data_IF_327202865223
#
_entry.id   IF_327202865223
#
_cell.length_a   1.000
_cell.length_b   1.000
_cell.length_c   1.000
_cell.angle_alpha   90.00
_cell.angle_beta   90.00
_cell.angle_gamma   90.00
#
_symmetry.space_group_name_H-M   'P 1'
#
loop_
_entity.id
_entity.type
_entity.pdbx_description
1 polymer ?
#
# COMPACT_ATOMS: atom_id res chain seq x y z
N UNK A 1 -2.23 12.36 19.93
CA UNK A 1 -1.85 11.01 19.24
C UNK A 1 -2.54 10.92 17.41
N UNK A 2 -1.49 11.32 17.20
CA UNK A 2 -1.54 11.02 15.46
C UNK A 2 -2.52 10.02 14.88
N UNK A 3 -3.60 10.00 14.82
CA UNK A 3 -4.20 8.44 14.29
C UNK A 3 -3.59 8.23 13.19
N UNK A 4 -2.51 7.09 12.96
CA UNK A 4 -2.09 6.37 11.24
C UNK A 4 -3.52 5.89 11.04
N UNK A 5 -3.85 6.40 10.00
CA UNK A 5 -5.20 6.27 9.44
C UNK A 5 -4.96 4.64 8.79
N UNK A 6 -5.58 3.66 8.61
CA UNK A 6 -5.14 2.92 7.15
C UNK A 6 -5.34 3.33 6.10
N UNK A 7 -4.83 2.39 5.14
CA UNK A 7 -4.97 2.93 3.98
C UNK A 7 -5.52 2.06 2.64
N UNK A 8 -6.35 1.92 2.09
CA UNK A 8 -6.66 0.65 1.52
C UNK A 8 -5.91 1.16 0.15
N UNK A 9 -4.86 0.55 -1.16
CA UNK A 9 -4.79 0.69 -2.10
C UNK A 9 -5.09 -0.44 -2.94
N UNK A 10 -5.40 -0.50 -4.22
CA UNK A 10 -5.87 -1.48 -5.53
C UNK A 10 -4.47 -1.20 -6.70
N UNK A 11 -3.50 -2.58 -6.84
CA UNK A 11 -2.54 -2.44 -7.56
C UNK A 11 -2.45 -3.25 -8.71
N UNK A 12 -1.86 -2.93 -9.91
CA UNK A 12 -1.87 -3.85 -10.98
C UNK A 12 -1.47 -5.14 -10.51
N UNK A 13 -1.80 -6.35 -11.76
CA UNK A 13 -1.15 -7.74 -11.15
C UNK A 13 -0.13 -7.68 -11.42
N UNK A 14 0.60 -6.92 -12.35
CA UNK A 14 2.48 -6.85 -13.52
C UNK A 14 3.30 -6.11 -11.85
N UNK A 15 2.48 -5.56 -10.80
CA UNK A 15 2.95 -4.22 -9.94
C UNK A 15 3.06 -5.37 -8.55
N UNK A 16 1.91 -6.45 -8.39
CA UNK A 16 1.71 -6.87 -7.07
C UNK A 16 2.71 -7.36 -6.38
N UNK A 17 3.95 -8.16 -7.03
CA UNK A 17 4.69 -8.40 -6.49
C UNK A 17 5.70 -7.43 -5.70
N UNK A 18 6.23 -6.80 -6.33
CA UNK A 18 7.01 -5.46 -6.32
C UNK A 18 6.33 -4.98 -4.64
N UNK A 19 5.10 -4.68 -4.90
CA UNK A 19 3.93 -3.90 -3.98
C UNK A 19 4.55 -4.70 -2.74
N UNK A 20 4.46 -5.87 -3.14
CA UNK A 20 4.63 -6.68 -1.68
C UNK A 20 5.46 -6.63 -1.08
N UNK A 21 6.66 -6.81 -1.84
CA UNK A 21 8.26 -6.50 -1.49
C UNK A 21 8.14 -5.12 -0.83
N UNK A 22 7.68 -4.15 -1.23
CA UNK A 22 7.58 -2.33 -0.36
C UNK A 22 6.99 -3.21 0.92
N UNK A 23 5.48 -3.95 1.26
CA UNK A 23 4.55 -3.77 2.15
C UNK A 23 5.43 -4.57 3.30
N UNK A 24 5.93 -5.74 3.25
CA UNK A 24 6.98 -6.72 3.68
C UNK A 24 7.81 -5.97 4.47
N UNK A 25 8.77 -5.43 4.51
CA UNK A 25 9.95 -4.46 4.28
C UNK A 25 9.44 -3.03 5.64
N UNK A 26 8.05 -2.71 5.33
CA UNK A 26 8.24 -0.84 5.56
C UNK A 26 7.08 -1.23 6.61
N UNK A 27 5.91 -2.27 7.42
CA UNK A 27 5.06 -2.02 8.17
C UNK A 27 3.93 -3.10 8.73
N UNK A 28 2.94 -3.12 9.08
CA UNK A 28 2.03 -3.63 9.13
C UNK A 28 0.65 -4.08 7.78
N UNK A 29 0.57 -4.53 7.25
CA UNK A 29 -0.46 -4.82 6.09
C UNK A 29 -1.58 -5.67 6.34
N UNK A 30 -2.35 -5.60 5.13
CA UNK A 30 -3.50 -6.89 5.17
C UNK A 30 -3.88 -7.14 3.56
N UNK A 31 -3.85 -8.31 3.26
CA UNK A 31 -3.55 -8.50 1.83
C UNK A 31 -5.38 -8.46 1.43
N UNK A 32 -6.12 -7.75 0.78
CA UNK A 32 -6.98 -7.96 -0.17
C UNK A 32 -7.60 -8.68 -0.82
N UNK A 33 -8.79 -9.31 -1.15
CA UNK A 33 -9.14 -9.52 -2.69
C UNK A 33 -9.32 -8.17 -3.79
N UNK A 34 -8.89 -9.10 -4.71
CA UNK A 34 -8.91 -8.05 -5.99
C UNK A 34 -7.34 -7.28 -6.12
N UNK A 35 -6.50 -8.23 -6.22
CA UNK A 35 -5.15 -6.98 -5.88
C UNK A 35 -5.14 -5.56 -4.89
N UNK A 36 -5.30 -6.03 -3.80
CA UNK A 36 -5.67 -4.90 -3.16
C UNK A 36 -5.03 -5.27 -1.70
N UNK A 37 -4.29 -3.99 -1.30
CA UNK A 37 -3.71 -4.42 0.39
C UNK A 37 -4.22 -3.26 0.88
N UNK A 38 -4.65 -3.28 2.29
CA UNK A 38 -4.67 -2.64 3.36
C UNK A 38 -3.13 -2.19 3.92
N UNK A 39 -2.74 -0.87 4.20
CA UNK A 39 -1.87 -0.70 4.96
C UNK A 39 -2.09 -0.19 6.04
N UNK A 40 -1.84 -0.67 7.24
CA UNK A 40 -2.37 -0.25 8.52
C UNK A 40 -0.91 0.90 9.56
N UNK A 41 -0.21 0.73 8.92
CA UNK A 41 0.95 1.56 9.36
C UNK A 41 2.30 1.76 8.29
N UNK A 42 2.17 3.33 8.74
CA UNK A 42 3.41 3.86 7.81
C UNK A 42 2.76 4.16 6.19
N UNK A 43 1.69 4.36 6.05
CA UNK A 43 0.53 3.80 4.85
C UNK A 43 1.54 5.11 3.91
N UNK A 44 1.88 6.52 4.61
CA UNK A 44 2.30 7.55 3.72
C UNK A 44 3.56 7.13 2.92
N UNK A 45 4.53 6.42 3.75
CA UNK A 45 5.78 6.25 3.61
C UNK A 45 6.32 5.25 2.67
N UNK A 46 5.07 4.30 3.02
CA UNK A 46 4.83 3.11 1.36
C UNK A 46 4.62 3.54 0.50
N UNK A 47 3.68 4.33 0.46
CA UNK A 47 2.55 5.06 -1.09
C UNK A 47 3.68 5.75 -1.88
N UNK A 48 4.89 6.74 -0.68
CA UNK A 48 5.84 7.30 -1.35
C UNK A 48 7.04 6.14 -2.10
N UNK A 49 7.50 5.20 -1.47
CA UNK A 49 8.13 4.51 -1.62
C UNK A 49 7.59 3.85 -3.33
N UNK A 50 6.33 3.16 -3.19
CA UNK A 50 5.98 2.59 -4.44
C UNK A 50 5.37 3.82 -5.63
N UNK A 51 5.43 5.26 -5.37
CA UNK A 51 5.01 5.87 -6.26
C UNK A 51 6.84 6.69 -6.52
N UNK A 52 7.86 6.42 -6.32
CA UNK A 52 9.19 6.61 -6.33
C UNK A 52 10.03 5.75 -7.47
N UNK A 53 9.06 4.11 -7.13
CA UNK A 53 9.64 3.43 -7.99
C UNK A 53 8.98 2.72 -9.38
N UNK A 54 7.90 3.77 -9.51
CA UNK A 54 7.41 4.17 -10.61
C UNK A 54 5.86 3.18 -10.60
N UNK A 55 5.78 2.79 -9.76
CA UNK A 55 4.25 2.33 -9.68
C UNK A 55 3.34 3.03 -9.33
N UNK A 56 2.05 2.56 -10.28
CA UNK A 56 0.66 3.64 -10.09
C UNK A 56 -0.09 2.69 -9.39
N UNK A 57 -0.94 3.07 -8.24
CA UNK A 57 -1.65 2.46 -7.34
C UNK A 57 -2.59 3.21 -7.11
N UNK A 58 -3.86 2.92 -6.93
CA UNK A 58 -5.37 2.93 -6.70
C UNK A 58 -5.98 3.29 -5.34
N UNK A 59 -5.52 4.59 -4.59
CA UNK A 59 -6.39 4.38 -3.28
C UNK A 59 -7.92 4.25 -3.35
N UNK A 60 -8.16 3.59 -2.99
CA UNK A 60 -9.60 2.74 -2.48
C UNK A 60 -10.16 3.71 -1.55
N UNK A 61 -9.57 3.35 -0.48
CA UNK A 61 -10.07 4.26 0.73
C UNK A 61 -9.19 4.65 1.63
N UNK A 62 -8.81 5.87 1.56
CA UNK A 62 -8.06 6.79 2.59
C UNK A 62 -8.74 7.87 3.47
N UNK A 63 -9.93 7.57 4.54
CA UNK A 63 -10.15 8.60 5.25
C UNK A 63 -8.69 9.04 6.28
#
# INVERSE_FOLDING_TARGET
MTIQRAVIIEVEDKDMAKVFEFLVGNGRFAGLPNNRFRIEEHSQEILEKIKRAGITVKIIDGE
#
